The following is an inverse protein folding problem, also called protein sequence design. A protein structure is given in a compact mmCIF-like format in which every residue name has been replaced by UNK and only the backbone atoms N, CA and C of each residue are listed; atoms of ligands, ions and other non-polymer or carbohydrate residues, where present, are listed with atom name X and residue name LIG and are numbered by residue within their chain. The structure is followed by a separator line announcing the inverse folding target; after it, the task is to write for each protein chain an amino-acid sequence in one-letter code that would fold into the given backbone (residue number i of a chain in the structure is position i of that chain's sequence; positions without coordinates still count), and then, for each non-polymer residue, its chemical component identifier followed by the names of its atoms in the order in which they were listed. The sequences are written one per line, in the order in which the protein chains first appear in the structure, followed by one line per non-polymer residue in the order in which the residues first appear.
data_IF_097171979486
#
_entry.id   IF_097171979486
#
_cell.length_a   1.000
_cell.length_b   1.000
_cell.length_c   1.000
_cell.angle_alpha   90.00
_cell.angle_beta   90.00
_cell.angle_gamma   90.00
#
_symmetry.space_group_name_H-M   'P 1'
#
loop_
_entity.id
_entity.type
_entity.pdbx_description
1 polymer ?
#
# COMPACT_ATOMS: atom_id res chain seq x y z
N UNK A 1 7.36 -5.86 -23.65
CA UNK A 1 6.93 -6.03 -21.97
C UNK A 1 7.34 -7.83 -21.80
N UNK A 2 8.65 -7.94 -20.83
CA UNK A 2 8.53 -9.32 -20.78
C UNK A 2 7.99 -9.48 -19.39
N UNK A 3 7.12 -10.58 -18.91
CA UNK A 3 7.17 -10.65 -17.53
C UNK A 3 7.30 -11.85 -17.00
N UNK A 4 8.76 -12.75 -17.72
CA UNK A 4 9.31 -13.39 -16.81
C UNK A 4 10.42 -12.72 -15.94
N UNK A 5 10.16 -13.47 -14.54
CA UNK A 5 11.66 -12.82 -13.21
C UNK A 5 12.64 -13.29 -14.10
N UNK A 6 13.69 -12.03 -13.52
CA UNK A 6 14.99 -12.54 -13.52
C UNK A 6 15.44 -13.73 -12.30
N UNK A 7 16.95 -13.99 -12.67
CA UNK A 7 17.25 -15.35 -11.49
C UNK A 7 17.56 -14.41 -10.50
N UNK A 8 17.59 -13.51 -10.36
CA UNK A 8 18.00 -12.27 -8.80
C UNK A 8 16.39 -12.16 -8.36
N UNK A 9 15.51 -11.91 -9.28
CA UNK A 9 13.71 -11.65 -8.66
C UNK A 9 13.37 -13.17 -7.94
N UNK A 10 13.93 -14.37 -9.19
CA UNK A 10 13.69 -15.31 -8.31
C UNK A 10 13.97 -15.78 -6.86
N UNK A 11 14.64 -15.42 -6.99
CA UNK A 11 15.58 -15.17 -5.51
C UNK A 11 15.10 -14.62 -4.42
N UNK A 12 14.76 -13.42 -4.76
CA UNK A 12 13.90 -12.27 -3.81
C UNK A 12 12.34 -12.84 -3.44
N UNK A 13 11.72 -13.74 -5.04
CA UNK A 13 10.62 -14.31 -4.46
C UNK A 13 10.75 -15.76 -3.59
N UNK A 14 11.55 -16.28 -4.07
CA UNK A 14 12.09 -17.43 -2.86
C UNK A 14 12.27 -17.24 -1.42
N UNK A 15 13.18 -16.38 -1.33
CA UNK A 15 13.76 -16.01 -0.01
C UNK A 15 12.76 -15.41 0.99
N UNK A 16 11.83 -14.15 -0.08
CA UNK A 16 10.38 -13.75 0.78
C UNK A 16 8.88 -14.48 1.04
N UNK A 17 8.81 -15.50 -0.11
CA UNK A 17 8.28 -16.75 0.30
C UNK A 17 8.50 -17.62 1.65
N UNK A 18 9.44 -18.16 1.70
CA UNK A 18 10.10 -19.10 2.58
C UNK A 18 10.12 -18.22 4.14
N UNK A 19 10.23 -17.37 4.19
CA UNK A 19 10.24 -16.24 5.33
C UNK A 19 8.93 -16.48 5.61
N UNK A 20 7.83 -15.79 4.67
CA UNK A 20 6.59 -16.01 5.02
C UNK A 20 5.85 -17.76 5.61
N UNK A 21 6.52 -18.31 5.27
CA UNK A 21 5.63 -19.72 4.77
C UNK A 21 6.39 -20.38 5.88
N UNK A 22 7.55 -20.12 6.76
CA UNK A 22 8.14 -20.80 7.92
C UNK A 22 7.79 -19.90 9.22
N UNK A 23 7.31 -18.68 9.61
CA UNK A 23 7.21 -18.01 10.51
C UNK A 23 5.80 -17.43 10.33
N UNK A 24 5.03 -17.12 9.47
CA UNK A 24 3.89 -16.88 9.57
C UNK A 24 2.65 -17.39 9.43
N UNK A 25 1.88 -18.04 10.18
CA UNK A 25 0.81 -18.95 10.42
C UNK A 25 -0.52 -18.01 11.30
N UNK A 26 -1.36 -18.81 10.94
CA UNK A 26 -2.99 -18.32 11.72
C UNK A 26 -3.05 -17.57 13.03
N UNK A 27 -2.24 -18.36 13.68
CA UNK A 27 -1.81 -18.43 14.68
C UNK A 27 -1.31 -17.04 15.23
N UNK A 28 -0.29 -16.28 14.62
CA UNK A 28 0.22 -15.70 14.55
C UNK A 28 -0.11 -14.54 13.85
N UNK A 29 -0.77 -14.61 13.27
CA UNK A 29 -2.07 -13.29 12.60
C UNK A 29 -3.03 -13.26 13.58
N UNK A 30 -3.22 -14.49 14.13
CA UNK A 30 -4.51 -13.59 15.54
C UNK A 30 -4.11 -13.00 16.74
N UNK A 31 -2.71 -13.41 16.93
CA UNK A 31 -2.04 -12.74 18.09
C UNK A 31 -1.79 -11.06 17.78
N UNK A 32 -1.09 -11.05 16.73
CA UNK A 32 -1.06 -9.19 16.10
C UNK A 32 -2.33 -8.85 16.28
N UNK A 33 -3.24 -9.26 15.32
CA UNK A 33 -4.60 -8.62 15.51
C UNK A 33 -4.96 -7.67 17.53
N UNK A 34 -4.26 -8.99 18.36
CA UNK A 34 -4.73 -8.57 19.76
C UNK A 34 -3.51 -7.14 20.25
N UNK A 35 -2.46 -7.58 20.00
CA UNK A 35 -1.39 -6.66 20.02
C UNK A 35 -1.83 -5.16 19.71
N UNK A 36 -1.58 -4.31 20.50
CA UNK A 36 -1.82 -2.79 20.60
C UNK A 36 -1.26 -1.99 19.31
N UNK A 37 -0.09 -2.28 18.82
CA UNK A 37 0.84 -1.94 17.63
C UNK A 37 0.01 -2.52 16.52
N UNK A 38 -0.34 -3.76 16.31
CA UNK A 38 -1.12 -4.13 15.61
C UNK A 38 -0.20 -5.14 14.17
N UNK A 39 0.87 -5.03 14.65
CA UNK A 39 2.48 -5.95 13.98
C UNK A 39 3.41 -6.24 14.92
N UNK A 40 4.36 -7.74 14.65
CA UNK A 40 5.46 -7.53 14.79
C UNK A 40 6.47 -7.07 15.05
N UNK A 41 7.14 -6.64 15.72
CA UNK A 41 8.13 -5.87 15.89
C UNK A 41 10.03 -6.48 15.38
N UNK A 42 9.98 -7.78 16.13
CA UNK A 42 10.37 -8.86 15.63
C UNK A 42 10.68 -9.13 14.09
N UNK A 43 9.54 -9.13 13.76
CA UNK A 43 9.07 -9.87 12.63
C UNK A 43 9.44 -8.74 11.33
N UNK A 44 9.22 -7.19 11.34
CA UNK A 44 9.77 -6.53 11.20
C UNK A 44 11.08 -6.06 10.84
N UNK A 45 12.04 -6.07 12.13
CA UNK A 45 13.74 -6.76 12.14
C UNK A 45 13.91 -7.55 11.28
N UNK A 46 13.58 -8.74 11.09
CA UNK A 46 13.91 -9.80 10.11
C UNK A 46 13.31 -9.10 8.78
N UNK A 47 12.64 -8.67 8.44
CA UNK A 47 12.41 -8.01 7.33
C UNK A 47 13.53 -7.46 6.56
N UNK A 48 14.04 -6.33 7.51
CA UNK A 48 14.91 -5.47 7.63
C UNK A 48 16.40 -6.09 7.58
N UNK A 49 16.79 -7.32 8.27
CA UNK A 49 17.99 -8.23 7.99
C UNK A 49 18.18 -8.77 6.85
N UNK A 50 16.82 -8.96 6.35
CA UNK A 50 17.08 -9.44 4.76
C UNK A 50 17.39 -8.35 3.83
N UNK A 51 17.59 -7.14 4.08
CA UNK A 51 17.41 -5.69 3.21
C UNK A 51 16.07 -5.53 2.51
N UNK A 52 15.08 -5.88 3.14
CA UNK A 52 13.86 -5.78 2.01
C UNK A 52 13.89 -4.30 2.21
N UNK A 53 14.06 -3.48 3.37
CA UNK A 53 13.88 -1.73 3.29
C UNK A 53 14.32 -1.30 2.43
N UNK A 54 15.66 -2.05 2.55
CA UNK A 54 16.97 -1.17 1.54
C UNK A 54 17.31 -1.28 0.03
N UNK A 55 16.11 -2.39 -0.54
CA UNK A 55 16.52 -3.22 -1.69
C UNK A 55 16.30 -2.05 -2.92
N UNK A 56 15.24 -1.05 -3.02
CA UNK A 56 15.39 0.28 -3.75
C UNK A 56 16.33 1.08 -3.45
N UNK A 57 17.10 1.25 -2.35
CA UNK A 57 17.99 2.06 -2.29
C UNK A 57 19.39 1.82 -2.63
N UNK A 58 20.47 2.82 -3.28
CA UNK A 58 21.53 3.12 -3.60
C UNK A 58 22.47 2.52 -2.17
N UNK A 59 23.31 1.70 -2.79
CA UNK A 59 24.56 1.34 -2.23
C UNK A 59 25.41 2.89 -1.61
N UNK A 60 25.56 3.66 -1.72
CA UNK A 60 25.97 5.24 -1.35
C UNK A 60 25.13 5.05 -0.26
N UNK A 61 23.60 4.75 0.51
CA UNK A 61 23.30 5.17 1.56
C UNK A 61 22.93 3.52 2.35
N UNK A 62 23.81 2.67 2.05
CA UNK A 62 23.99 1.10 2.36
C UNK A 62 22.72 0.49 1.91
N UNK A 63 22.16 0.66 0.95
CA UNK A 63 20.84 -0.15 0.54
C UNK A 63 21.75 -1.37 -0.64
N UNK A 64 20.70 -1.90 -1.40
CA UNK A 64 20.95 -3.14 -2.31
C UNK A 64 21.11 -2.62 -3.91
N UNK A 65 20.38 -1.55 -4.14
CA UNK A 65 20.37 -0.67 -5.52
C UNK A 65 19.66 -1.53 -6.36
N UNK A 66 18.57 -2.08 -5.73
CA UNK A 66 17.21 -2.99 -6.85
C UNK A 66 16.31 -1.55 -7.38
N UNK A 67 15.33 -2.28 -8.22
CA UNK A 67 14.83 -1.63 -9.17
C UNK A 67 12.96 -2.22 -8.23
N UNK A 68 11.76 -0.83 -9.04
CA UNK A 68 10.66 -1.59 -8.13
C UNK A 68 9.92 -2.67 -8.22
N UNK A 69 10.48 -3.21 -9.63
CA UNK A 69 10.13 -5.04 -9.65
C UNK A 69 10.14 -5.81 -9.06
N UNK A 70 11.85 -5.79 -8.39
CA UNK A 70 12.64 -6.16 -7.11
C UNK A 70 11.54 -5.91 -6.20
N UNK A 71 10.95 -4.93 -5.94
CA UNK A 71 9.84 -4.67 -4.52
C UNK A 71 9.03 -5.10 -4.36
N UNK A 72 8.62 -5.09 -5.68
CA UNK A 72 6.87 -5.40 -6.01
C UNK A 72 7.21 -7.00 -6.32
N UNK A 73 8.03 -8.17 -6.01
CA UNK A 73 7.86 -9.59 -5.94
C UNK A 73 8.27 -9.87 -4.64
N UNK A 74 8.51 -8.59 -3.89
CA UNK A 74 8.70 -8.89 -2.39
C UNK A 74 7.31 -8.36 -2.02
N UNK A 75 6.54 -7.53 -2.34
CA UNK A 75 5.46 -7.27 -2.02
C UNK A 75 4.29 -7.92 -2.12
N UNK A 76 4.45 -8.80 -3.35
CA UNK A 76 3.37 -9.58 -3.81
C UNK A 76 3.09 -10.90 -2.94
N UNK A 77 4.42 -11.23 -2.23
CA UNK A 77 4.54 -12.50 -1.23
C UNK A 77 4.15 -11.90 0.15
N UNK A 78 4.32 -10.96 0.40
CA UNK A 78 4.24 -9.93 1.57
C UNK A 78 2.22 -9.75 1.98
N UNK A 79 1.78 -9.63 0.70
CA UNK A 79 0.38 -9.87 0.23
C UNK A 79 -0.29 -11.26 0.03
N UNK A 80 0.17 -12.01 -0.15
CA UNK A 80 -0.32 -13.29 -0.05
C UNK A 80 0.16 -13.97 1.03
N UNK A 81 1.02 -13.95 2.47
CA UNK A 81 0.95 -13.67 3.64
C UNK A 81 -0.06 -13.47 4.11
N UNK A 82 -0.45 -12.59 4.01
CA UNK A 82 -1.52 -11.36 4.86
C UNK A 82 -0.92 -10.61 5.89
N UNK A 83 0.54 -9.68 5.49
CA UNK A 83 1.64 -9.64 6.64
C UNK A 83 0.88 -8.12 7.19
N UNK A 84 0.67 -8.09 7.90
CA UNK A 84 0.12 -6.64 8.89
C UNK A 84 1.60 -6.46 9.18
N UNK A 85 2.48 -4.81 8.41
CA UNK A 85 3.50 -4.56 8.86
C UNK A 85 3.39 -2.99 8.04
N UNK A 86 4.41 -2.49 8.90
CA UNK A 86 4.82 -0.68 8.04
C UNK A 86 5.56 -1.08 7.52
N UNK A 87 6.00 -1.81 6.53
CA UNK A 87 6.79 -2.57 5.43
C UNK A 87 6.48 -1.63 4.87
N UNK A 88 5.12 -1.67 4.40
CA UNK A 88 4.79 -1.01 2.54
C UNK A 88 4.82 0.33 3.14
N UNK A 89 4.17 0.76 3.98
CA UNK A 89 3.95 2.35 4.70
C UNK A 89 5.71 3.13 4.39
N UNK A 90 6.22 2.25 4.94
CA UNK A 90 7.47 3.10 5.34
C UNK A 90 8.23 3.58 3.79
N UNK A 91 8.85 2.33 2.82
CA UNK A 91 8.61 2.16 1.88
C UNK A 91 7.88 3.09 1.06
N UNK A 92 6.96 3.06 0.94
CA UNK A 92 6.19 4.41 0.07
C UNK A 92 5.99 5.49 0.48
N UNK A 93 5.83 5.84 1.93
CA UNK A 93 6.11 7.12 2.32
C UNK A 93 7.35 7.81 3.18
N UNK A 94 8.20 6.80 3.14
CA UNK A 94 9.57 7.14 3.21
C UNK A 94 10.67 7.20 2.58
N UNK A 95 10.72 6.17 2.30
CA UNK A 95 11.98 5.44 0.97
C UNK A 95 12.14 6.08 -0.06
N UNK A 96 11.12 5.81 -0.67
CA UNK A 96 10.69 6.47 -2.02
C UNK A 96 10.45 8.04 -2.38
N UNK A 97 9.81 9.08 -1.33
CA UNK A 97 9.81 10.20 -1.18
C UNK A 97 11.05 11.02 -1.11
N UNK A 98 12.02 10.30 0.43
CA UNK A 98 13.15 10.60 0.81
C UNK A 98 14.13 10.43 -0.28
N UNK A 99 14.41 9.36 -1.66
CA UNK A 99 15.10 9.09 -2.90
C UNK A 99 14.64 10.53 -3.51
N UNK A 100 13.92 10.64 -3.82
CA UNK A 100 13.16 11.51 -4.98
C UNK A 100 13.58 13.00 -4.90
N UNK A 101 13.37 13.43 -3.52
CA UNK A 101 12.70 14.46 -3.17
C UNK A 101 13.36 15.17 -2.10
N UNK A 102 14.27 14.16 -0.79
CA UNK A 102 14.67 14.64 0.02
C UNK A 102 16.19 15.33 -0.35
N UNK A 103 16.42 16.22 0.76
CA UNK A 103 17.86 16.48 0.80
C UNK A 103 18.74 15.58 1.03
N UNK A 104 20.20 16.32 0.70
CA UNK A 104 21.14 15.04 0.81
C UNK A 104 21.38 14.94 2.32
N UNK A 105 21.24 16.48 2.93
CA UNK A 105 21.20 15.73 4.82
C UNK A 105 20.37 14.60 4.97
N UNK A 106 18.46 15.12 4.67
CA UNK A 106 17.69 13.80 5.15
C UNK A 106 17.64 12.67 4.34
N UNK A 107 18.55 12.64 3.10
CA UNK A 107 18.96 10.73 2.88
C UNK A 107 19.58 10.10 3.89
N UNK A 108 21.32 11.01 3.81
CA UNK A 108 22.09 10.37 4.73
C UNK A 108 21.53 10.17 6.29
N UNK A 109 20.72 10.56 6.63
CA UNK A 109 20.12 10.84 8.11
C UNK A 109 19.61 9.94 8.30
N UNK A 110 18.10 9.66 7.12
CA UNK A 110 17.60 8.63 7.56
C UNK A 110 17.26 7.40 6.82
N UNK A 111 17.31 7.31 5.66
CA UNK A 111 17.97 5.65 4.95
C UNK A 111 18.74 5.10 5.86
N UNK A 112 19.95 5.47 6.21
CA UNK A 112 20.61 3.98 6.61
C UNK A 112 19.49 3.27 7.87
N UNK A 113 19.40 4.60 8.70
CA UNK A 113 17.96 3.84 9.86
C UNK A 113 16.66 3.03 9.63
N UNK A 114 15.99 3.53 8.56
CA UNK A 114 15.25 3.03 7.93
C UNK A 114 15.31 1.51 7.19
N UNK A 115 17.06 1.37 6.56
CA UNK A 115 17.12 0.04 6.09
C UNK A 115 17.69 -0.77 7.27
N UNK A 116 18.13 -0.04 8.43
CA UNK A 116 18.05 -1.19 9.51
C UNK A 116 16.86 -1.50 10.24
N UNK A 117 15.92 -0.94 10.03
CA UNK A 117 14.39 -1.08 11.08
C UNK A 117 14.55 -0.32 12.00
N UNK A 118 15.21 0.70 12.05
CA UNK A 118 15.25 1.76 13.49
C UNK A 118 14.47 2.47 13.08
N UNK A 119 13.89 3.30 12.19
CA UNK A 119 13.34 4.23 11.57
C UNK A 119 11.81 3.52 11.40
N UNK A 120 10.90 3.89 11.51
CA UNK A 120 9.40 3.80 10.48
C UNK A 120 9.11 5.39 10.55
N UNK A 121 8.53 5.27 9.18
CA UNK A 121 7.78 5.95 8.45
C UNK A 121 6.55 5.95 8.04
N UNK A 122 5.43 6.31 8.35
CA UNK A 122 4.05 6.41 7.60
C UNK A 122 3.65 7.63 7.33
N UNK A 123 2.43 7.57 7.03
CA UNK A 123 1.76 8.69 6.16
C UNK A 123 0.42 9.39 6.92
N UNK A 124 0.69 10.68 7.09
CA UNK A 124 -0.83 11.65 8.08
C UNK A 124 -1.30 12.35 6.42
N UNK A 125 -1.97 11.73 5.03
CA UNK A 125 -2.34 12.47 4.19
C UNK A 125 -3.90 13.11 4.05
N UNK A 126 -4.66 11.79 4.74
CA UNK A 126 -6.10 12.04 4.11
C UNK A 126 -6.78 12.74 5.29
N UNK A 127 -7.90 13.53 5.19
CA UNK A 127 -9.07 14.13 5.60
C UNK A 127 -10.38 14.00 5.68
N UNK A 128 -10.79 14.18 6.56
CA UNK A 128 -12.51 13.84 6.62
C UNK A 128 -13.38 14.35 5.08
N UNK A 129 -13.25 15.75 4.75
CA UNK A 129 -13.37 16.02 3.57
C UNK A 129 -13.18 15.91 2.36
N UNK A 130 -11.79 15.45 2.35
CA UNK A 130 -10.78 14.86 1.37
C UNK A 130 -11.74 14.01 0.08
N UNK A 131 -12.06 13.33 0.81
CA UNK A 131 -13.01 12.36 -0.34
C UNK A 131 -12.14 11.55 -1.30
N UNK A 132 -10.64 11.64 -1.00
CA UNK A 132 -9.79 10.71 -2.22
C UNK A 132 -9.19 12.14 -2.81
N UNK A 133 -9.29 13.47 -2.66
CA UNK A 133 -8.53 14.56 -3.25
C UNK A 133 -7.97 15.25 -2.37
N UNK A 134 -6.79 15.11 -1.95
CA UNK A 134 -6.03 15.56 -1.42
C UNK A 134 -5.64 17.03 -1.49
N UNK A 135 -6.15 18.23 -2.01
CA UNK A 135 -6.66 19.46 -2.29
C UNK A 135 -7.48 19.83 -1.59
N UNK A 136 -8.29 19.15 -1.27
CA UNK A 136 -9.20 19.50 -0.05
C UNK A 136 -8.76 18.82 1.58
N UNK A 137 -7.58 19.46 1.68
CA UNK A 137 -7.44 19.66 3.01
C UNK A 137 -7.84 20.89 3.71
N UNK A 138 -7.94 20.69 5.59
CA UNK A 138 -7.60 21.85 6.11
C UNK A 138 -6.01 22.28 6.99
N UNK A 139 -5.63 21.03 7.20
CA UNK A 139 -4.32 20.96 8.34
C UNK A 139 -3.17 22.46 7.62
N UNK A 140 -3.24 23.27 8.35
CA UNK A 140 -2.69 24.13 7.97
C UNK A 140 -0.91 24.35 8.87
N UNK A 141 0.46 25.00 8.13
CA UNK A 141 1.52 24.99 8.60
C UNK A 141 1.87 26.39 8.24
N UNK A 142 1.59 26.99 9.37
CA UNK A 142 1.83 28.64 9.39
C UNK A 142 3.17 29.00 9.74
N UNK A 143 3.64 29.47 8.85
CA UNK A 143 5.32 30.20 9.24
C UNK A 143 5.21 31.02 10.45
N UNK A 144 6.25 30.55 11.02
CA UNK A 144 6.63 31.73 12.28
C UNK A 144 7.73 31.71 12.52
N UNK A 145 8.79 32.62 12.80
CA UNK A 145 10.41 32.45 13.27
C UNK A 145 10.88 31.74 13.14
N UNK A 146 11.07 31.69 11.46
CA UNK A 146 11.81 30.77 10.77
C UNK A 146 11.50 29.20 10.31
N UNK A 147 10.67 28.78 10.80
CA UNK A 147 10.22 27.33 11.02
C UNK A 147 8.12 28.00 10.70
N UNK A 148 7.81 26.54 11.23
CA UNK A 148 6.44 26.25 10.61
C UNK A 148 6.19 25.79 12.01
N UNK A 149 4.50 26.21 12.16
CA UNK A 149 3.78 25.58 13.37
C UNK A 149 2.25 24.80 12.54
N UNK A 150 2.32 23.36 12.40
CA UNK A 150 1.69 22.55 12.12
C UNK A 150 0.40 22.57 12.95
N UNK A 151 -0.94 22.79 12.87
CA UNK A 151 -2.25 22.19 13.26
C UNK A 151 -3.12 21.83 12.28
N UNK A 152 -3.58 20.58 12.57
CA UNK A 152 -4.86 20.01 11.55
C UNK A 152 -5.07 18.63 12.31
N UNK A 153 -5.66 17.91 11.71
CA UNK A 153 -6.49 16.18 11.98
C UNK A 153 -6.09 15.48 10.54
N UNK A 154 -5.38 14.54 10.80
CA UNK A 154 -5.17 13.72 9.64
C UNK A 154 -6.51 12.21 9.76
N UNK A 155 -6.93 11.93 8.93
CA UNK A 155 -7.44 10.29 9.40
C UNK A 155 -6.55 9.20 8.41
N UNK A 156 -7.09 8.01 9.22
CA UNK A 156 -6.81 6.72 8.24
C UNK A 156 -4.91 6.54 7.90
N UNK A 157 -4.12 7.31 8.86
CA UNK A 157 -2.63 7.32 9.34
C UNK A 157 -2.43 5.61 9.35
N UNK A 158 -2.14 4.91 8.59
CA UNK A 158 -1.42 3.41 9.10
C UNK A 158 0.06 3.12 9.95
N UNK A 159 -0.19 2.53 11.10
CA UNK A 159 0.89 2.19 12.15
C UNK A 159 1.35 3.51 12.21
N UNK A 160 0.33 4.74 12.43
CA UNK A 160 0.86 5.87 13.12
C UNK A 160 1.37 6.00 14.62
N UNK A 161 1.05 5.04 15.10
CA UNK A 161 1.66 5.07 16.45
C UNK A 161 2.43 4.84 16.88
N UNK A 162 3.35 3.89 15.78
CA UNK A 162 4.43 2.96 15.54
C UNK A 162 5.88 3.89 15.22
N UNK A 163 5.15 4.93 14.09
CA UNK A 163 5.85 5.56 13.31
C UNK A 163 6.89 6.62 14.18
N UNK A 164 8.22 6.57 13.30
CA UNK A 164 9.11 8.04 13.92
C UNK A 164 8.64 8.81 13.07
N UNK A 165 8.73 9.13 12.17
CA UNK A 165 8.05 9.84 10.95
C UNK A 165 6.70 9.96 10.17
N UNK A 166 6.05 10.95 10.66
CA UNK A 166 5.03 11.10 9.17
C UNK A 166 5.10 12.11 8.25
N UNK A 167 5.17 11.47 7.32
CA UNK A 167 4.55 12.32 5.65
C UNK A 167 3.57 13.09 6.16
N UNK A 168 3.25 14.08 5.76
CA UNK A 168 2.57 15.03 5.74
C UNK A 168 2.33 16.31 5.10
N UNK A 169 0.63 16.03 4.62
CA UNK A 169 0.59 17.19 3.47
C UNK A 169 -0.27 18.77 4.38
N UNK A 170 -0.08 19.99 4.49
CA UNK A 170 0.02 20.59 5.10
C UNK A 170 -0.12 22.21 3.73
N UNK A 171 -1.33 23.20 4.46
CA UNK A 171 -1.41 24.25 3.37
C UNK A 171 -0.17 25.35 3.85
N UNK A 172 0.46 25.48 3.72
CA UNK A 172 1.55 26.84 3.83
C UNK A 172 1.22 28.35 3.14
N UNK A 173 0.78 28.43 2.38
CA UNK A 173 0.33 29.27 1.22
C UNK A 173 -1.30 30.05 0.88
N UNK A 174 -1.68 31.08 0.83
CA UNK A 174 -2.87 31.26 0.48
C UNK A 174 -3.31 30.64 -0.95
N UNK A 175 -4.47 29.80 -0.50
CA UNK A 175 -5.00 28.85 -1.35
C UNK A 175 -5.95 28.71 -0.83
N UNK A 176 -7.37 28.33 -1.53
CA UNK A 176 -8.71 28.13 -1.33
C UNK A 176 -8.84 26.10 -1.17
N UNK A 177 -9.61 25.78 -0.24
CA UNK A 177 -10.06 24.62 -0.33
C UNK A 177 -10.21 23.99 -1.99
N UNK A 178 -9.67 22.97 -2.12
CA UNK A 178 -9.77 22.63 -4.17
C UNK A 178 -8.80 23.12 -4.70
N UNK A 179 -7.60 23.57 -4.51
CA UNK A 179 -6.56 24.19 -4.91
C UNK A 179 -5.57 23.70 -4.62
N UNK A 180 -4.78 23.22 -5.95
CA UNK A 180 -3.24 22.70 -5.75
C UNK A 180 -2.32 23.55 -4.88
N UNK A 181 -2.30 25.14 -4.85
CA UNK A 181 -1.76 26.54 -4.75
C UNK A 181 -1.62 26.09 -3.28
N UNK A 182 -0.10 26.57 -2.61
CA UNK A 182 0.09 26.75 -1.10
C UNK A 182 0.63 25.32 -0.54
N UNK A 183 0.35 23.91 -1.24
CA UNK A 183 0.35 22.87 -0.49
C UNK A 183 1.92 22.38 -0.29
N UNK A 184 2.45 22.10 1.03
CA UNK A 184 3.73 21.29 0.58
C UNK A 184 4.14 20.22 1.94
N UNK A 185 4.68 19.25 1.63
CA UNK A 185 4.86 17.75 2.20
C UNK A 185 6.04 17.97 3.03
N UNK A 186 5.60 17.71 4.36
CA UNK A 186 6.83 17.48 5.52
C UNK A 186 6.59 16.33 6.13
N UNK A 187 8.06 16.00 6.07
CA UNK A 187 8.41 14.51 7.22
C UNK A 187 8.55 14.73 8.57
N UNK A 188 7.02 15.17 9.18
CA UNK A 188 6.92 15.78 10.56
C UNK A 188 7.87 14.54 11.40
N UNK A 189 8.52 14.35 12.55
CA UNK A 189 8.64 13.74 13.31
C UNK A 189 7.82 13.39 14.38
N UNK A 190 7.66 12.63 14.45
CA UNK A 190 6.41 12.04 15.91
C UNK A 190 6.47 12.24 17.24
N UNK A 191 6.39 13.29 17.70
CA UNK A 191 6.74 13.34 18.94
C UNK A 191 5.47 13.72 19.69
N UNK A 192 5.02 12.98 20.57
CA UNK A 192 4.27 12.81 21.77
C UNK A 192 3.28 13.77 22.26
N UNK A 193 4.21 14.78 22.90
CA UNK A 193 3.87 15.87 23.25
C UNK A 193 3.39 16.77 22.23
N UNK A 194 3.20 16.90 20.48
CA UNK A 194 2.29 17.69 19.66
C UNK A 194 1.59 16.74 19.01
N UNK A 195 2.08 15.46 18.90
CA UNK A 195 1.33 14.90 18.19
C UNK A 195 0.45 13.41 18.78
N UNK A 196 -1.01 13.51 18.63
CA UNK A 196 -2.11 12.64 19.36
C UNK A 196 -2.20 11.71 18.32
N UNK A 197 -2.84 10.45 18.71
CA UNK A 197 -3.31 9.37 17.90
C UNK A 197 -4.38 8.90 18.69
N UNK A 198 -5.49 8.16 17.69
CA UNK A 198 -6.55 8.11 18.03
C UNK A 198 -6.91 6.86 17.13
N UNK A 199 -6.65 5.31 17.76
CA UNK A 199 -6.83 4.01 16.84
C UNK A 199 -7.67 4.62 16.33
N UNK A 200 -8.44 3.60 15.20
CA UNK A 200 -9.57 4.17 14.17
C UNK A 200 -9.80 2.34 14.06
N UNK A 201 -11.42 1.63 14.27
CA UNK A 201 -11.47 0.10 14.38
C UNK A 201 -11.88 0.19 13.14
N UNK A 202 -10.97 -0.55 12.50
CA UNK A 202 -11.12 -1.21 10.72
C UNK A 202 -11.54 -2.68 10.92
N UNK A 203 -12.01 -3.02 9.90
CA UNK A 203 -12.29 -4.43 9.14
C UNK A 203 -10.97 -5.26 9.46
N UNK A 204 -10.42 -4.34 8.76
CA UNK A 204 -9.15 -4.90 8.07
C UNK A 204 -7.69 -5.17 9.59
N UNK A 205 -8.12 -4.93 10.13
CA UNK A 205 -7.16 -4.96 11.69
C UNK A 205 -5.80 -4.39 11.24
N UNK A 206 -5.76 -3.16 10.04
CA UNK A 206 -4.66 -2.48 9.13
C UNK A 206 -4.05 -1.24 10.26
N UNK A 207 -4.05 -1.08 11.38
CA UNK A 207 -3.10 -0.21 12.09
C UNK A 207 -3.53 0.77 11.81
N UNK A 208 -5.24 1.36 11.78
CA UNK A 208 -5.15 2.80 11.33
C UNK A 208 -5.29 3.75 12.57
N UNK A 209 -5.03 4.98 12.52
CA UNK A 209 -5.12 6.15 13.26
C UNK A 209 -5.64 7.17 12.79
N UNK A 210 -6.47 8.21 13.49
CA UNK A 210 -6.77 9.94 13.61
C UNK A 210 -5.18 10.16 13.78
N UNK A 211 -4.31 11.62 13.11
CA UNK A 211 -3.43 12.04 14.15
C UNK A 211 -4.23 13.52 14.06
N UNK A 212 -3.58 13.95 15.12
CA UNK A 212 -3.81 15.31 15.91
C UNK A 212 -2.58 16.32 15.62
N UNK A 213 -2.57 17.09 15.19
CA UNK A 213 -0.78 17.83 15.46
C UNK A 213 -1.14 19.32 16.19
N UNK A 214 -0.83 19.24 17.28
CA UNK A 214 -1.26 20.22 18.59
C UNK A 214 -0.27 21.59 18.12
N UNK A 215 -0.37 22.53 17.11
CA UNK A 215 0.90 23.42 17.04
C UNK A 215 2.29 22.89 17.07
N UNK A 216 2.23 21.57 16.13
CA UNK A 216 3.52 20.83 16.01
C UNK A 216 4.73 22.15 15.63
N UNK A 217 5.58 21.90 15.88
CA UNK A 217 6.85 22.71 15.63
C UNK A 217 7.79 22.10 14.34
N UNK A 218 7.48 23.11 12.92
CA UNK A 218 8.64 22.46 12.01
C UNK A 218 9.62 23.15 11.70
N UNK A 219 10.62 23.13 10.92
CA UNK A 219 11.51 23.57 10.25
C UNK A 219 11.69 23.65 8.61
N UNK A 220 12.63 24.49 7.94
CA UNK A 220 12.36 24.29 6.91
C UNK A 220 13.39 22.57 6.80
N UNK A 221 14.27 22.41 7.44
CA UNK A 221 14.69 20.73 7.19
C UNK A 221 13.97 19.67 7.51
N UNK A 222 12.69 20.01 7.82
CA UNK A 222 11.56 18.74 8.04
C UNK A 222 10.83 18.80 6.15
N UNK A 223 10.65 20.37 5.39
CA UNK A 223 10.07 20.01 4.15
C UNK A 223 10.77 18.95 3.33
N UNK A 224 9.92 17.66 2.62
CA UNK A 224 10.12 17.45 1.63
C UNK A 224 9.49 17.45 0.03
N UNK A 225 10.57 18.52 -0.56
CA UNK A 225 10.74 19.11 -1.81
C UNK A 225 10.46 20.30 -1.53
N UNK A 226 10.30 20.99 -2.51
CA UNK A 226 10.22 22.87 -2.01
C UNK A 226 8.95 23.06 -1.56
N UNK A 227 8.53 24.65 -1.35
CA UNK A 227 7.35 25.10 -0.20
C UNK A 227 6.31 25.33 -1.80
N UNK A 228 5.38 25.03 -1.81
CA UNK A 228 4.12 25.13 -2.29
C UNK A 228 4.17 23.96 -3.33
N UNK A 229 5.26 22.98 -3.24
CA UNK A 229 4.87 22.31 -4.57
C UNK A 229 4.74 20.76 -4.27
N UNK A 230 3.53 20.83 -2.88
CA UNK A 230 3.39 19.51 -2.30
C UNK A 230 2.57 18.65 -3.01
N UNK A 231 1.94 19.32 -3.86
CA UNK A 231 0.76 18.57 -4.34
C UNK A 231 1.26 17.74 -5.91
N UNK A 232 1.87 18.57 -6.36
CA UNK A 232 2.86 17.42 -7.65
C UNK A 232 3.49 16.00 -6.61
N UNK A 233 4.19 16.27 -5.72
CA UNK A 233 4.89 15.27 -4.73
C UNK A 233 4.04 13.85 -4.23
N UNK A 234 2.98 14.58 -4.00
CA UNK A 234 2.21 13.72 -3.09
C UNK A 234 1.19 12.80 -4.19
N UNK A 235 0.69 13.48 -5.20
CA UNK A 235 0.66 12.73 -6.31
C UNK A 235 1.27 12.00 -7.36
N UNK A 236 2.55 11.87 -7.21
CA UNK A 236 3.28 10.42 -7.78
C UNK A 236 3.59 9.77 -6.29
N UNK A 237 3.76 9.80 -4.79
CA UNK A 237 3.87 9.18 -4.10
C UNK A 237 2.57 8.14 -4.26
N UNK A 238 1.15 8.55 -4.36
CA UNK A 238 0.33 8.36 -4.02
C UNK A 238 0.06 6.82 -5.50
N UNK A 239 0.47 7.66 -6.65
CA UNK A 239 0.50 6.54 -7.59
C UNK A 239 1.57 5.73 -7.95
N UNK A 240 2.94 5.66 -6.44
CA UNK A 240 4.04 4.16 -6.59
C UNK A 240 2.88 3.67 -5.84
N UNK A 241 2.30 4.41 -4.35
CA UNK A 241 1.72 3.47 -3.47
C UNK A 241 0.59 2.69 -4.00
N UNK A 242 -0.01 3.09 -5.15
CA UNK A 242 -1.86 2.40 -5.44
C UNK A 242 -1.05 1.30 -6.42
N UNK A 243 0.13 1.42 -7.14
CA UNK A 243 0.47 0.77 -7.90
C UNK A 243 1.46 -0.80 -6.94
N UNK A 244 2.20 -0.26 -5.75
CA UNK A 244 2.34 -1.15 -5.06
C UNK A 244 1.37 -2.10 -4.33
N UNK A 245 0.17 -1.08 -3.80
CA UNK A 245 -1.18 -1.59 -3.49
C UNK A 245 -1.84 -2.97 -4.08
N UNK A 246 -1.75 -2.50 -5.09
CA UNK A 246 -1.99 -3.33 -6.33
C UNK A 246 -1.07 -4.56 -6.26
N UNK A 247 0.00 -4.44 -6.08
CA UNK A 247 0.28 -5.80 -6.19
C UNK A 247 0.48 -7.18 -4.80
N UNK A 248 0.72 -5.97 -3.50
CA UNK A 248 0.04 -6.30 -2.64
C UNK A 248 -1.59 -7.05 -2.75
N UNK A 249 -2.52 -6.39 -3.58
CA UNK A 249 -3.71 -7.20 -3.34
C UNK A 249 -3.83 -8.83 -4.34
N UNK A 250 -2.91 -8.27 -5.29
CA UNK A 250 -2.90 -9.86 -6.62
C UNK A 250 -2.02 -10.85 -5.19
N UNK A 251 -1.08 -10.46 -4.52
CA UNK A 251 -0.48 -11.60 -3.56
C UNK A 251 -1.67 -11.81 -2.84
N UNK A 252 -2.75 -11.06 -2.12
CA UNK A 252 -4.02 -11.47 -1.36
C UNK A 252 -4.95 -12.64 -2.18
N UNK A 253 -5.06 -11.77 -3.15
CA UNK A 253 -6.38 -12.52 -3.81
C UNK A 253 -5.80 -14.16 -4.82
N UNK A 254 -4.05 -14.23 -4.82
CA UNK A 254 -3.87 -15.37 -5.00
C UNK A 254 -3.89 -16.60 -3.97
N UNK A 255 -3.68 -15.82 -2.58
CA UNK A 255 -3.30 -16.71 -1.65
C UNK A 255 -4.89 -17.39 -0.72
N UNK A 256 -6.26 -16.83 -1.27
CA UNK A 256 -7.20 -17.09 -0.96
C UNK A 256 -7.68 -17.49 -2.29
N UNK A 257 -7.49 -17.88 -3.33
CA UNK A 257 -7.57 -18.60 -4.24
C UNK A 257 -6.75 -20.27 -4.20
N UNK A 258 -5.61 -19.86 -3.68
CA UNK A 258 -4.73 -21.43 -2.90
C UNK A 258 -5.38 -22.20 -1.88
N UNK A 259 -6.02 -21.28 -1.02
CA UNK A 259 -6.58 -21.88 0.06
C UNK A 259 -8.14 -22.31 -0.61
N UNK A 260 -8.79 -21.73 -1.60
CA UNK A 260 -9.81 -22.62 -1.74
C UNK A 260 -9.61 -23.85 -2.91
N UNK A 261 -8.67 -23.61 -3.83
CA UNK A 261 -8.53 -24.99 -4.44
C UNK A 261 -7.82 -26.05 -3.82
N UNK A 262 -7.06 -26.07 -2.66
CA UNK A 262 -7.21 -26.93 -1.38
C UNK A 262 -8.24 -27.37 -1.04
N UNK A 263 -9.34 -26.57 -0.48
CA UNK A 263 -10.27 -26.85 0.23
C UNK A 263 -10.83 -28.02 -0.47
N UNK A 264 -11.25 -27.54 -2.04
CA UNK A 264 -12.55 -27.90 -2.90
C UNK A 264 -11.48 -29.94 -3.37
N UNK A 265 -10.03 -29.99 -2.92
CA UNK A 265 -9.54 -30.97 -3.52
C UNK A 265 -9.67 -32.45 -2.40
N UNK A 266 -9.66 -31.51 -1.39
CA UNK A 266 -10.11 -32.27 -0.14
C UNK A 266 -11.43 -32.68 0.78
N UNK A 267 -12.07 -31.39 0.65
CA UNK A 267 -13.84 -31.56 1.17
C UNK A 267 -14.62 -32.42 0.11
N UNK A 268 -14.96 -33.67 0.83
CA UNK A 268 -15.83 -34.95 0.19
C UNK A 268 -17.24 -34.25 0.01
N UNK A 269 -17.96 -34.31 -0.67
CA UNK A 269 -19.54 -34.33 -0.71
C UNK A 269 -20.07 -35.09 -2.09
N UNK A 270 -20.96 -35.78 -2.08
CA UNK A 270 -21.74 -37.02 -2.65
C UNK A 270 -20.62 -38.00 -3.39
N UNK A 271 -19.78 -38.62 -2.04
CA UNK A 271 -18.51 -39.44 -2.13
C UNK A 271 -17.33 -38.98 -3.31
N UNK A 272 -17.59 -37.86 -3.23
CA UNK A 272 -16.48 -37.31 -4.29
C UNK A 272 -16.04 -36.01 -3.57
N UNK A 273 -14.81 -35.87 -3.86
CA UNK A 273 -14.31 -34.40 -3.86
C UNK A 273 -15.41 -32.97 -4.61
N UNK A 274 -15.23 -32.05 -4.31
CA UNK A 274 -16.23 -31.49 -4.44
C UNK A 274 -15.50 -30.69 -5.91
N UNK A 275 -14.16 -30.18 -5.79
CA UNK A 275 -14.00 -29.86 -6.93
C UNK A 275 -13.62 -31.00 -8.19
N UNK A 276 -14.01 -31.91 -8.09
CA UNK A 276 -14.56 -32.88 -9.55
C UNK A 276 -16.19 -32.33 -10.02
N UNK A 277 -16.95 -31.56 -9.40
CA UNK A 277 -17.69 -30.71 -10.45
C UNK A 277 -17.30 -29.89 -10.70
N UNK A 278 -18.29 -29.73 -12.17
CA UNK A 278 -18.05 -28.70 -13.55
C UNK A 278 -18.23 -27.17 -12.80
N UNK A 279 -19.68 -27.08 -12.11
CA UNK A 279 -19.77 -25.99 -11.48
C UNK A 279 -18.82 -25.09 -10.50
N UNK A 280 -17.98 -26.26 -9.99
CA UNK A 280 -16.73 -25.87 -8.91
C UNK A 280 -15.18 -25.30 -10.01
N UNK A 281 -15.28 -26.39 -10.75
CA UNK A 281 -14.43 -25.99 -11.50
C UNK A 281 -14.08 -24.61 -12.24
N UNK A 282 -14.88 -24.13 -12.85
CA UNK A 282 -15.56 -23.27 -13.92
C UNK A 282 -15.60 -21.69 -12.86
N UNK A 283 -15.81 -22.11 -11.99
CA UNK A 283 -15.91 -20.68 -10.67
C UNK A 283 -14.24 -20.69 -10.09
N UNK A 284 -13.41 -21.47 -10.28
CA UNK A 284 -12.21 -22.16 -9.96
C UNK A 284 -11.11 -20.95 -10.86
N UNK A 285 -11.62 -20.92 -12.27
CA UNK A 285 -10.88 -21.28 -13.50
C UNK A 285 -11.34 -19.33 -13.95
N UNK A 286 -12.57 -19.07 -13.31
CA UNK A 286 -13.38 -17.38 -13.24
C UNK A 286 -12.45 -16.56 -12.23
N UNK A 287 -12.14 -17.31 -11.09
CA UNK A 287 -11.11 -16.89 -9.92
C UNK A 287 -10.16 -16.63 -10.50
N UNK A 288 -9.15 -17.98 -11.22
CA UNK A 288 -7.95 -17.58 -11.65
C UNK A 288 -7.36 -16.24 -12.49
N UNK A 289 -8.80 -16.51 -13.72
CA UNK A 289 -8.43 -15.68 -14.27
C UNK A 289 -8.66 -13.81 -14.02
N UNK A 290 -9.34 -13.54 -12.99
CA UNK A 290 -9.24 -12.71 -12.32
C UNK A 290 -7.49 -12.34 -11.15
N UNK A 291 -7.54 -13.27 -10.83
CA UNK A 291 -6.37 -12.88 -10.27
C UNK A 291 -4.89 -12.74 -11.12
N UNK A 292 -4.73 -13.29 -11.93
CA UNK A 292 -4.18 -13.75 -12.98
C UNK A 292 -3.72 -12.25 -13.63
N UNK A 293 -5.00 -12.15 -14.29
CA UNK A 293 -5.51 -10.58 -15.12
C UNK A 293 -4.95 -9.52 -14.20
N UNK A 294 -5.68 -9.59 -13.06
CA UNK A 294 -5.02 -8.28 -11.89
C UNK A 294 -3.35 -8.30 -11.34
N UNK A 295 -2.57 -9.50 -11.65
CA UNK A 295 -1.49 -9.73 -11.29
C UNK A 295 -0.35 -8.69 -12.57
N UNK A 296 -0.96 -9.38 -13.78
CA UNK A 296 -0.03 -8.85 -14.73
C UNK A 296 -0.46 -7.40 -14.86
N UNK A 297 -1.88 -7.00 -14.35
CA UNK A 297 -2.15 -5.48 -14.81
C UNK A 297 -0.99 -4.84 -13.83
N UNK A 298 -1.09 -5.26 -12.52
CA UNK A 298 -0.52 -4.17 -11.38
C UNK A 298 0.89 -4.53 -11.73
N UNK A 299 1.80 -5.42 -12.07
CA UNK A 299 3.26 -5.69 -12.75
C UNK A 299 3.55 -4.82 -13.76
N UNK A 300 2.64 -4.23 -14.99
CA UNK A 300 2.38 -3.75 -15.94
C UNK A 300 2.60 -2.04 -15.23
N UNK A 301 1.79 -1.67 -14.03
CA UNK A 301 2.17 -0.59 -13.78
C UNK A 301 3.07 -0.65 -12.84
N UNK A 302 3.88 -1.33 -12.31
CA UNK A 302 5.23 -1.22 -11.86
C UNK A 302 6.41 -0.99 -13.17
N UNK A 303 6.27 -2.27 -13.94
CA UNK A 303 7.21 -1.81 -14.79
C UNK A 303 7.24 -0.39 -15.75
N UNK A 304 6.37 0.27 -16.13
CA UNK A 304 6.05 1.67 -16.74
C UNK A 304 6.58 2.73 -15.62
N UNK A 305 6.57 2.37 -14.37
CA UNK A 305 7.01 3.23 -13.53
C UNK A 305 8.67 3.15 -12.86
N UNK A 306 8.77 2.08 -13.35
CA UNK A 306 10.64 1.46 -13.49
C UNK A 306 11.28 2.57 -14.62
N UNK A 307 11.03 2.44 -15.65
CA UNK A 307 11.08 2.50 -17.42
C UNK A 307 10.73 4.25 -17.12
N UNK A 308 10.37 4.63 -15.84
CA UNK A 308 9.80 6.25 -16.35
C UNK A 308 8.74 6.64 -16.80
N UNK A 309 8.27 6.14 -17.45
CA UNK A 309 7.24 6.15 -18.44
C UNK A 309 5.86 6.41 -17.49
N UNK A 310 5.13 7.23 -18.09
CA UNK A 310 3.66 7.67 -17.87
C UNK A 310 2.73 6.06 -17.53
N UNK A 311 2.13 5.80 -15.96
CA UNK A 311 1.79 4.96 -15.80
C UNK A 311 0.24 5.10 -15.09
N UNK A 312 -0.33 6.23 -15.14
CA UNK A 312 -1.76 6.13 -15.02
C UNK A 312 -2.77 5.70 -15.70
N UNK A 313 -2.63 5.84 -16.85
CA UNK A 313 -3.85 4.57 -17.14
C UNK A 313 -3.85 2.95 -16.24
N UNK A 314 -2.32 2.46 -16.71
CA UNK A 314 -2.29 1.20 -16.09
C UNK A 314 -2.47 1.24 -14.50
N UNK A 315 -2.00 2.08 -13.73
CA UNK A 315 -2.41 2.22 -12.21
C UNK A 315 -4.27 2.16 -12.37
N UNK A 316 -4.79 2.65 -12.99
CA UNK A 316 -5.93 2.92 -12.53
C UNK A 316 -6.87 1.34 -12.71
N UNK A 317 -6.24 1.12 -14.02
CA UNK A 317 -6.58 -0.20 -14.24
C UNK A 317 -6.87 -1.37 -13.65
N UNK A 318 -5.19 -1.23 -12.79
CA UNK A 318 -5.32 -2.45 -12.11
C UNK A 318 -5.83 -2.22 -10.90
N UNK A 319 -5.86 -1.00 -10.15
CA UNK A 319 -6.31 -0.90 -8.85
C UNK A 319 -7.95 -1.00 -9.24
N UNK A 320 -8.50 -0.35 -10.12
CA UNK A 320 -10.29 -0.77 -10.36
C UNK A 320 -10.72 -2.21 -10.71
N UNK A 321 -9.78 -3.09 -11.18
CA UNK A 321 -9.71 -4.39 -11.73
C UNK A 321 -9.77 -5.05 -10.80
N UNK A 322 -8.44 -5.36 -9.63
CA UNK A 322 -8.34 -6.07 -8.49
C UNK A 322 -9.22 -5.27 -7.33
N UNK A 323 -9.60 -4.15 -7.35
CA UNK A 323 -11.35 -3.98 -6.53
C UNK A 323 -12.22 -4.39 -6.69
N UNK A 324 -12.75 -4.22 -8.00
CA UNK A 324 -13.99 -4.36 -8.27
C UNK A 324 -14.40 -6.06 -8.74
N UNK A 325 -13.16 -6.63 -9.32
CA UNK A 325 -13.28 -8.34 -10.03
C UNK A 325 -12.73 -9.14 -8.50
N UNK A 326 -11.67 -8.34 -8.21
CA UNK A 326 -11.29 -9.50 -6.48
C UNK A 326 -11.93 -9.99 -5.44
N UNK A 327 -13.15 -8.85 -6.08
CA UNK A 327 -14.08 -8.97 -4.26
C UNK A 327 -15.30 -10.40 -4.70
N UNK A 328 -15.25 -10.44 -6.16
CA UNK A 328 -15.76 -11.80 -7.11
C UNK A 328 -15.06 -12.77 -6.24
N UNK A 329 -13.84 -13.08 -6.97
CA UNK A 329 -12.89 -13.82 -6.12
C UNK A 329 -13.01 -14.01 -4.82
N UNK A 330 -13.16 -13.47 -3.35
CA UNK A 330 -13.50 -13.58 -2.29
C UNK A 330 -14.36 -14.09 -1.98
N UNK A 331 -15.90 -13.71 -2.76
CA UNK A 331 -17.25 -14.45 -2.63
C UNK A 331 -17.06 -15.31 -3.11
N UNK A 332 -16.59 -15.72 -4.29
CA UNK A 332 -16.72 -17.29 -4.92
C UNK A 332 -15.40 -18.28 -3.91
N UNK A 333 -14.75 -17.43 -3.35
CA UNK A 333 -13.92 -18.39 -1.84
C UNK A 333 -14.66 -19.01 -1.08
N UNK A 334 -15.87 -17.77 -0.34
CA UNK A 334 -16.62 -18.21 0.84
C UNK A 334 -17.82 -18.93 0.02
N UNK A 335 -18.68 -18.95 -0.78
CA UNK A 335 -19.04 -19.59 -1.61
C UNK A 335 -18.88 -21.32 -1.23
N UNK A 336 -17.77 -21.22 -1.59
CA UNK A 336 -16.75 -22.83 -2.05
C UNK A 336 -16.88 -23.45 -0.77
N UNK A 337 -16.37 -23.01 0.22
CA UNK A 337 -15.78 -23.00 1.67
C UNK A 337 -17.34 -23.49 2.41
N UNK A 338 -18.31 -22.93 2.02
CA UNK A 338 -19.69 -22.77 2.77
C UNK A 338 -19.29 -22.24 4.50
N UNK A 339 -19.68 -23.00 5.41
CA UNK A 339 -19.59 -22.41 6.28
C UNK A 339 -18.23 -22.16 7.19
N UNK A 340 -17.28 -22.88 6.48
CA UNK A 340 -15.83 -22.62 7.13
C UNK A 340 -15.55 -21.92 6.20
N UNK A 341 -15.96 -20.65 5.44
CA UNK A 341 -15.42 -19.52 4.84
C UNK A 341 -15.55 -18.69 5.99
N UNK A 342 -16.61 -18.33 6.57
CA UNK A 342 -17.16 -17.61 7.60
C UNK A 342 -16.52 -17.87 8.84
N UNK A 343 -15.92 -18.91 9.08
CA UNK A 343 -15.35 -19.43 10.43
C UNK A 343 -14.18 -18.47 10.67
N UNK A 344 -13.93 -17.77 12.15
CA UNK A 344 -12.87 -16.72 12.55
C UNK A 344 -11.78 -17.73 12.69
N UNK A 345 -11.79 -19.02 12.62
CA UNK A 345 -10.32 -20.23 12.96
C UNK A 345 -9.97 -20.25 11.89
N UNK A 346 -10.42 -20.04 10.89
CA UNK A 346 -10.04 -20.18 9.19
C UNK A 346 -9.48 -19.20 8.76
N UNK A 347 -8.24 -19.26 8.09
CA UNK A 347 -7.77 -18.42 7.57
C UNK A 347 -8.28 -17.44 5.97
N UNK A 348 -9.17 -17.56 5.56
CA UNK A 348 -10.00 -16.65 4.40
C UNK A 348 -10.34 -15.59 5.11
N UNK A 349 -10.79 -15.80 6.22
CA UNK A 349 -11.72 -14.42 6.72
C UNK A 349 -10.79 -13.51 6.80
N UNK A 350 -9.27 -13.48 7.15
CA UNK A 350 -8.11 -12.63 6.97
C UNK A 350 -7.93 -11.76 5.60
N UNK A 351 -8.15 -13.06 4.73
CA UNK A 351 -8.15 -12.51 2.91
C UNK A 351 -9.08 -11.20 2.76
N UNK A 352 -10.14 -11.84 3.30
CA UNK A 352 -11.54 -11.12 2.95
C UNK A 352 -11.90 -9.87 3.48
N UNK A 353 -11.13 -9.72 4.94
CA UNK A 353 -10.93 -8.42 6.34
C UNK A 353 -10.13 -7.57 5.31
N UNK A 354 -9.28 -7.91 4.92
CA UNK A 354 -7.94 -6.95 4.24
C UNK A 354 -7.99 -6.49 2.99
N UNK A 355 -8.45 -7.74 2.51
CA UNK A 355 -9.03 -7.05 1.13
C UNK A 355 -10.28 -5.86 1.09
N UNK A 356 -10.97 -5.99 1.96
CA UNK A 356 -12.02 -4.79 2.01
C UNK A 356 -11.32 -3.64 2.57
N UNK A 357 -10.55 -3.70 3.44
CA UNK A 357 -9.58 -2.17 3.62
C UNK A 357 -8.67 -1.72 2.49
N UNK A 358 -7.92 -2.54 2.01
CA UNK A 358 -7.05 -2.35 0.50
C UNK A 358 -8.49 -2.13 -0.58
N UNK A 359 -9.74 -2.41 -0.87
CA UNK A 359 -10.72 -2.19 -1.85
C UNK A 359 -10.54 -0.43 -1.62
N UNK A 360 -10.85 0.11 -0.24
CA UNK A 360 -10.57 1.73 0.01
C UNK A 360 -10.05 2.12 0.07
N UNK A 361 -8.70 1.67 0.52
CA UNK A 361 -7.44 2.87 0.87
C UNK A 361 -6.91 3.07 -0.68
N UNK A 362 -6.30 4.22 -0.97
CA UNK A 362 -6.36 4.75 -1.97
C UNK A 362 -6.91 5.05 -3.09
N UNK A 363 -7.83 4.90 -2.91
CA UNK A 363 -9.44 5.03 -3.57
C UNK A 363 -10.21 3.63 -3.82
N UNK A 364 -11.51 3.85 -4.32
CA UNK A 364 -12.24 2.69 -4.38
C UNK A 364 -12.27 2.29 -5.86
N UNK A 365 -12.69 1.16 -6.68
CA UNK A 365 -12.56 1.46 -8.06
C UNK A 365 -13.53 2.28 -9.00
N UNK A 366 -14.35 2.90 -8.51
CA UNK A 366 -15.28 4.34 -8.70
C UNK A 366 -14.15 4.89 -9.34
N UNK A 367 -13.16 6.10 -8.31
CA UNK A 367 -12.41 6.75 -7.90
C UNK A 367 -10.92 6.27 -9.70
N UNK A 368 -10.73 5.00 -9.80
CA UNK A 368 -10.02 4.81 -10.98
C UNK A 368 -10.70 4.82 -12.17
N UNK A 369 -11.84 3.87 -12.28
CA UNK A 369 -12.48 3.99 -13.33
C UNK A 369 -12.65 5.64 -13.78
N UNK A 370 -13.29 6.73 -12.77
CA UNK A 370 -13.37 8.10 -12.95
C UNK A 370 -12.08 8.53 -13.54
N UNK A 371 -11.26 8.42 -13.01
CA UNK A 371 -9.74 9.10 -13.82
C UNK A 371 -9.21 8.33 -14.80
N UNK A 372 -9.75 7.05 -14.80
CA UNK A 372 -9.53 6.09 -16.19
C UNK A 372 -10.10 7.02 -17.74
N UNK A 373 -10.78 7.04 -17.04
CA UNK A 373 -12.60 7.49 -17.95
C UNK A 373 -11.81 9.15 -18.60
N UNK A 374 -11.26 9.94 -17.86
CA UNK A 374 -11.05 11.60 -17.95
C UNK A 374 -9.45 11.26 -18.72
N UNK A 375 -8.56 10.64 -18.91
CA UNK A 375 -7.71 10.08 -19.95
C UNK A 375 -8.43 9.93 -21.41
N UNK A 376 -9.32 9.01 -21.30
CA UNK A 376 -10.09 8.56 -22.88
C UNK A 376 -9.98 9.95 -23.52
N UNK A 377 -11.25 10.71 -22.50
CA UNK A 377 -11.50 12.15 -23.05
C UNK A 377 -10.77 13.08 -23.63
N UNK A 378 -9.58 13.25 -22.75
CA UNK A 378 -8.24 14.28 -23.22
C UNK A 378 -7.62 13.71 -24.26
N UNK A 379 -7.44 12.24 -24.69
CA UNK A 379 -6.49 11.55 -25.44
C UNK A 379 -6.98 12.01 -26.75
N UNK A 380 -6.28 12.75 -27.80
CA UNK A 380 -6.58 13.19 -29.00
C UNK A 380 -6.62 11.93 -29.92
N UNK A 381 -6.14 10.89 -29.67
CA UNK A 381 -6.37 9.62 -30.13
C UNK A 381 -7.39 8.12 -30.03
N UNK A 382 -8.15 9.11 -29.05
CA UNK A 382 -9.53 8.02 -28.88
C UNK A 382 -10.32 8.71 -29.79
N UNK A 383 -10.12 10.02 -30.12
CA UNK A 383 -11.24 10.64 -31.05
C UNK A 383 -10.98 10.40 -32.58
N UNK A 384 -10.11 9.47 -32.68
CA UNK A 384 -9.87 9.00 -34.22
C UNK A 384 -10.62 7.87 -34.51
N UNK A 385 -11.17 7.00 -33.76
CA UNK A 385 -11.67 5.68 -33.47
C UNK A 385 -13.34 5.81 -33.88
N UNK A 386 -14.28 6.56 -33.34
CA UNK A 386 -15.36 7.43 -34.00
C UNK A 386 -15.98 8.16 -34.85
N UNK A 387 -14.43 8.30 -35.53
CA UNK A 387 -14.93 9.20 -37.05
C UNK A 387 -14.69 8.42 -37.88
#
# INVERSE_FOLDING_TARGET
MDFSLTEIQEVFKSTAKKLFEEKWDITTLRAIEKEERGFSSTFYKEIADLGFLGLIVPEDYGGVGGGLTDLAVIVEEAGSALFPSPFLPTVTYGVLPLLKYGTEAQKQELLPKIIEGKVIVSSALSEAQAHYDMRYISTSAKKLGGGYTLSGTKLFAPFADSADYLLTLARTGPGQEGSADGLSLFLVKNDPSTVRHTPLKSIGSDGLYEVEFLDTPLTDADLLGAEGAGWSVVQEIIELATALQSVEMAGLLGRALDLTNNYVKERTQFNQPIGNFQSVQHRLSDMYTVVEGGKLAAFQAIWRLEEGLPAEKEIAVAKAWLSKEGQKVLVGAHQLHGGMGVDMDYPLQFCFRRFKSMQLNLGPAANHLKRLGRTFIQDPVAQVVHS
#
